data_IF_102946187535
#
_entry.id   IF_102946187535
#
_cell.length_a   1.000
_cell.length_b   1.000
_cell.length_c   1.000
_cell.angle_alpha   90.00
_cell.angle_beta   90.00
_cell.angle_gamma   90.00
#
_symmetry.space_group_name_H-M   'P 1'
#
loop_
_entity.id
_entity.type
_entity.pdbx_description
1 polymer ?
#
# COMPACT_ATOMS: atom_id res chain seq x y z
N UNK A 1 -2.19 27.58 -8.75
CA UNK A 1 -2.70 25.97 -7.90
C UNK A 1 -3.54 25.24 -8.95
N UNK A 2 -2.35 23.77 -9.68
CA UNK A 2 -2.87 22.67 -10.25
C UNK A 2 -4.10 22.47 -9.84
N UNK A 3 -5.17 21.97 -10.82
CA UNK A 3 -6.58 21.42 -10.45
C UNK A 3 -6.33 20.01 -9.91
N UNK A 4 -6.18 19.06 -9.01
CA UNK A 4 -6.02 17.94 -8.42
C UNK A 4 -6.54 16.68 -9.35
N UNK A 5 -5.29 16.19 -10.26
CA UNK A 5 -6.06 15.09 -11.37
C UNK A 5 -6.26 14.53 -10.34
N UNK A 6 -7.46 13.63 -11.60
CA UNK A 6 -8.32 12.55 -10.46
C UNK A 6 -7.18 11.10 -10.90
N UNK A 7 -7.89 10.61 -9.16
CA UNK A 7 -7.34 9.69 -9.25
C UNK A 7 -6.70 8.42 -10.15
N UNK A 8 -7.91 7.95 -10.70
CA UNK A 8 -7.93 7.16 -11.86
C UNK A 8 -7.05 7.48 -13.40
N UNK A 9 -6.95 8.89 -13.10
CA UNK A 9 -6.34 9.04 -14.15
C UNK A 9 -4.42 9.00 -14.07
N UNK A 10 -3.90 8.61 -13.04
CA UNK A 10 -2.77 7.90 -12.56
C UNK A 10 -2.29 6.71 -13.20
N UNK A 11 -3.64 5.80 -12.80
CA UNK A 11 -3.89 4.51 -13.66
C UNK A 11 -3.93 4.37 -14.94
N UNK A 12 -4.64 5.51 -15.17
CA UNK A 12 -5.43 5.67 -16.43
C UNK A 12 -3.81 5.70 -18.07
N UNK A 13 -2.93 6.34 -17.40
CA UNK A 13 -1.70 6.37 -18.21
C UNK A 13 -0.87 5.14 -18.85
N UNK A 14 -1.29 3.81 -18.29
CA UNK A 14 -0.70 2.71 -18.35
C UNK A 14 -0.73 1.61 -19.23
N UNK A 15 -2.22 1.91 -19.44
CA UNK A 15 -2.77 0.41 -20.46
C UNK A 15 -3.41 1.08 -21.48
N UNK A 16 -3.65 0.59 -22.81
CA UNK A 16 -4.49 1.30 -23.58
C UNK A 16 -5.79 1.24 -23.81
N UNK A 17 -6.51 0.23 -22.84
CA UNK A 17 -7.78 0.65 -22.25
C UNK A 17 -8.02 1.88 -21.31
N UNK A 18 -7.18 1.89 -20.64
CA UNK A 18 -7.22 3.34 -19.72
C UNK A 18 -6.93 4.43 -20.17
N UNK A 19 -6.24 4.84 -21.67
CA UNK A 19 -5.85 5.97 -22.46
C UNK A 19 -7.03 6.54 -23.41
N UNK A 20 -7.74 5.01 -23.65
CA UNK A 20 -9.17 4.85 -24.51
C UNK A 20 -10.47 5.82 -23.53
N UNK A 21 -10.52 5.39 -22.85
CA UNK A 21 -11.17 5.73 -21.69
C UNK A 21 -11.10 7.59 -21.19
N UNK A 22 -9.61 7.89 -21.14
CA UNK A 22 -9.21 9.20 -21.28
C UNK A 22 -9.93 9.76 -22.04
N UNK A 23 -9.80 9.59 -23.41
CA UNK A 23 -10.01 10.24 -24.48
C UNK A 23 -11.36 10.18 -24.55
N UNK A 24 -12.27 9.28 -24.56
CA UNK A 24 -13.55 9.57 -24.10
C UNK A 24 -14.53 10.00 -23.28
N UNK A 25 -13.96 10.25 -21.96
CA UNK A 25 -14.62 10.51 -20.83
C UNK A 25 -13.79 12.03 -20.58
N UNK A 26 -12.66 12.37 -20.64
CA UNK A 26 -12.03 13.37 -20.18
C UNK A 26 -11.48 13.22 -18.47
N UNK A 27 -11.10 14.31 -18.46
CA UNK A 27 -10.80 14.55 -17.03
C UNK A 27 -11.32 14.72 -16.16
N UNK A 28 -12.57 15.19 -16.44
CA UNK A 28 -14.23 15.59 -15.71
C UNK A 28 -14.94 14.09 -15.24
N UNK A 29 -14.64 13.56 -16.41
CA UNK A 29 -15.54 11.92 -16.40
C UNK A 29 -14.86 10.71 -15.30
N UNK A 30 -13.44 11.31 -15.62
CA UNK A 30 -12.70 10.27 -14.73
C UNK A 30 -12.58 10.62 -13.01
N UNK A 31 -12.89 12.01 -12.94
CA UNK A 31 -13.69 12.51 -11.72
C UNK A 31 -14.65 12.33 -11.51
N UNK A 32 -15.85 11.48 -11.76
CA UNK A 32 -16.97 11.03 -11.81
C UNK A 32 -16.86 9.69 -11.46
N UNK A 33 -16.13 9.07 -12.56
CA UNK A 33 -16.19 7.40 -12.15
C UNK A 33 -15.74 6.67 -11.03
N UNK A 34 -14.15 7.62 -9.80
CA UNK A 34 -13.83 7.27 -9.03
C UNK A 34 -14.63 7.62 -7.68
N UNK A 35 -15.63 8.20 -7.28
CA UNK A 35 -16.98 7.81 -6.36
C UNK A 35 -17.77 7.15 -6.99
N UNK A 36 -18.00 6.83 -8.29
CA UNK A 36 -19.02 5.65 -8.84
C UNK A 36 -18.44 4.40 -8.73
N UNK A 37 -17.35 4.33 -8.82
CA UNK A 37 -16.70 2.55 -8.51
C UNK A 37 -17.09 2.44 -7.01
N UNK A 38 -16.77 3.42 -6.03
CA UNK A 38 -16.57 3.17 -4.56
C UNK A 38 -18.21 2.80 -4.34
N UNK A 39 -19.22 4.00 -4.92
CA UNK A 39 -20.84 3.63 -5.05
C UNK A 39 -21.53 2.30 -5.38
N UNK A 40 -20.65 1.73 -6.40
CA UNK A 40 -21.27 0.37 -6.76
C UNK A 40 -20.92 -0.58 -6.23
N UNK A 41 -19.48 -0.92 -5.81
CA UNK A 41 -19.10 -1.40 -4.74
C UNK A 41 -19.53 -1.78 -3.42
N UNK A 42 -20.25 -0.66 -2.48
CA UNK A 42 -21.19 -0.60 -1.43
C UNK A 42 -22.47 -0.52 -1.60
N UNK A 43 -23.13 -0.37 -3.13
CA UNK A 43 -24.40 -0.46 -3.12
C UNK A 43 -25.05 -1.63 -3.75
N UNK A 44 -24.04 -2.22 -4.48
CA UNK A 44 -24.32 -3.77 -5.24
C UNK A 44 -24.94 -5.03 -4.47
N UNK A 45 -24.02 -5.14 -3.19
CA UNK A 45 -24.73 -5.93 -1.83
C UNK A 45 -25.96 -5.64 -1.49
N UNK A 46 -26.46 -4.80 -1.02
CA UNK A 46 -27.31 -4.04 -0.68
C UNK A 46 -28.52 -4.83 -1.62
N UNK A 47 -28.25 -4.42 -2.77
CA UNK A 47 -29.41 -4.03 -4.22
C UNK A 47 -29.37 -5.72 -4.48
N UNK A 48 -28.40 -6.74 -4.18
CA UNK A 48 -28.53 -8.15 -4.90
C UNK A 48 -29.51 -8.83 -3.74
N UNK A 49 -28.95 -7.99 -2.44
CA UNK A 49 -30.11 -9.31 -1.24
C UNK A 49 -31.19 -8.87 -1.37
N UNK A 50 -31.84 -7.20 -1.38
CA UNK A 50 -33.03 -6.98 -1.59
C UNK A 50 -33.56 -7.66 -2.77
N UNK A 51 -33.10 -7.41 -3.92
CA UNK A 51 -33.55 -8.20 -5.08
C UNK A 51 -33.45 -9.74 -4.87
N UNK A 52 -32.79 -10.67 -4.21
CA UNK A 52 -33.04 -11.79 -3.81
C UNK A 52 -34.47 -12.19 -2.69
N UNK A 53 -34.09 -11.25 -2.12
CA UNK A 53 -35.45 -11.32 -0.56
C UNK A 53 -36.93 -10.91 -1.13
N UNK A 54 -36.62 -10.09 -2.53
CA UNK A 54 -38.12 -9.73 -3.37
C UNK A 54 -38.13 -10.86 -4.48
N UNK A 55 -37.07 -11.95 -4.36
CA UNK A 55 -37.57 -12.71 -5.84
C UNK A 55 -37.63 -11.83 -6.68
N UNK A 56 -37.11 -11.26 -6.98
CA UNK A 56 -36.56 -10.30 -8.68
C UNK A 56 -35.55 -10.89 -9.29
N UNK A 57 -35.12 -11.80 -9.75
CA UNK A 57 -34.12 -12.26 -10.79
C UNK A 57 -33.70 -11.18 -11.50
N UNK A 58 -33.91 -9.85 -11.78
CA UNK A 58 -34.26 -8.99 -12.84
C UNK A 58 -33.24 -8.36 -11.51
N UNK A 59 -33.38 -7.30 -10.61
CA UNK A 59 -32.71 -6.73 -9.97
C UNK A 59 -31.47 -7.66 -9.26
N UNK A 60 -31.49 -9.00 -9.24
CA UNK A 60 -30.43 -9.61 -8.96
C UNK A 60 -29.41 -9.82 -10.24
N UNK A 61 -29.63 -9.11 -11.32
CA UNK A 61 -29.19 -10.15 -12.56
C UNK A 61 -28.23 -8.55 -12.98
N UNK A 62 -28.92 -7.26 -12.75
CA UNK A 62 -28.24 -5.81 -12.81
C UNK A 62 -27.56 -5.51 -11.82
N UNK A 63 -27.50 -6.13 -10.68
CA UNK A 63 -26.51 -6.38 -9.60
C UNK A 63 -25.28 -7.00 -9.90
N UNK A 64 -25.17 -8.18 -9.72
CA UNK A 64 -23.83 -9.29 -10.71
C UNK A 64 -23.32 -8.30 -12.30
N UNK A 65 -24.40 -8.06 -12.92
CA UNK A 65 -24.24 -7.37 -14.34
C UNK A 65 -22.96 -5.95 -13.83
N UNK A 66 -23.40 -5.10 -13.17
CA UNK A 66 -22.97 -3.73 -12.47
C UNK A 66 -20.92 -4.08 -11.81
N UNK A 67 -21.41 -5.09 -10.88
CA UNK A 67 -20.02 -5.48 -10.07
C UNK A 67 -19.30 -6.09 -11.31
N UNK A 68 -19.66 -7.37 -12.30
CA UNK A 68 -19.32 -7.61 -13.43
C UNK A 68 -18.18 -6.45 -14.39
N UNK A 69 -19.04 -5.86 -14.90
CA UNK A 69 -18.67 -4.76 -15.48
C UNK A 69 -17.61 -3.56 -15.18
N UNK A 70 -17.85 -3.61 -13.81
CA UNK A 70 -16.43 -2.12 -12.81
C UNK A 70 -15.71 -3.61 -12.80
N UNK A 71 -15.32 -5.19 -12.12
CA UNK A 71 -14.26 -5.61 -12.52
C UNK A 71 -13.52 -5.71 -14.09
N UNK A 72 -14.06 -6.03 -14.68
CA UNK A 72 -13.86 -6.31 -15.94
C UNK A 72 -13.07 -5.18 -16.74
N UNK A 73 -13.83 -3.88 -16.31
CA UNK A 73 -13.39 -2.21 -16.73
C UNK A 73 -11.92 -2.16 -15.80
N UNK A 74 -12.09 -2.99 -14.75
CA UNK A 74 -11.33 -2.90 -14.00
C UNK A 74 -9.41 -3.60 -14.28
N UNK A 75 -9.93 -4.80 -14.32
CA UNK A 75 -9.15 -5.59 -15.59
C UNK A 75 -8.26 -5.06 -16.50
N UNK A 76 -9.17 -4.45 -17.73
CA UNK A 76 -8.60 -3.92 -18.86
C UNK A 76 -7.86 -2.20 -18.72
N UNK A 77 -8.10 -1.53 -17.35
CA UNK A 77 -7.28 -0.54 -17.23
C UNK A 77 -6.13 -0.71 -16.08
N UNK A 78 -6.46 -1.73 -15.22
CA UNK A 78 -5.13 -1.67 -14.45
C UNK A 78 -3.87 -2.94 -14.94
N UNK A 79 -2.99 -2.41 -14.62
CA UNK A 79 -1.85 -3.26 -14.92
C UNK A 79 -2.26 -4.72 -13.48
N UNK A 80 -1.85 -6.05 -13.99
CA UNK A 80 -1.77 -7.04 -12.93
C UNK A 80 -2.84 -7.34 -11.89
N UNK A 81 -4.13 -6.95 -12.47
CA UNK A 81 -5.50 -6.74 -11.36
C UNK A 81 -6.79 -8.07 -12.20
N UNK A 82 -6.06 -8.87 -13.46
CA UNK A 82 -6.67 -9.34 -14.37
C UNK A 82 -7.26 -10.49 -13.38
N UNK A 83 -6.30 -11.59 -12.69
CA UNK A 83 -7.01 -12.43 -11.57
C UNK A 83 -7.71 -11.92 -10.71
N UNK A 84 -6.83 -11.51 -9.97
CA UNK A 84 -8.08 -10.42 -8.98
C UNK A 84 -9.39 -10.21 -9.38
N UNK A 85 -9.33 -9.17 -10.01
CA UNK A 85 -10.88 -8.86 -11.26
C UNK A 85 -12.08 -10.46 -11.22
N UNK A 86 -11.48 -11.39 -12.08
CA UNK A 86 -11.58 -12.64 -12.36
C UNK A 86 -12.42 -13.43 -11.29
N UNK A 87 -11.53 -13.62 -9.97
CA UNK A 87 -11.97 -14.30 -8.75
C UNK A 87 -13.25 -12.98 -7.93
N UNK A 88 -12.88 -12.38 -7.93
CA UNK A 88 -14.17 -11.27 -7.78
C UNK A 88 -15.39 -11.30 -8.57
N UNK A 89 -15.75 -11.45 -9.91
CA UNK A 89 -16.30 -11.97 -10.51
C UNK A 89 -16.85 -13.09 -10.55
N UNK A 90 -15.75 -14.02 -10.36
CA UNK A 90 -16.31 -15.91 -9.87
C UNK A 90 -17.22 -15.61 -8.74
N UNK A 91 -16.88 -15.03 -7.15
CA UNK A 91 -17.64 -15.08 -6.02
C UNK A 91 -18.89 -14.59 -6.25
N UNK A 92 -19.21 -13.38 -7.23
CA UNK A 92 -20.63 -12.75 -7.46
C UNK A 92 -21.93 -13.89 -8.22
N UNK A 93 -21.08 -15.06 -8.50
CA UNK A 93 -22.22 -16.11 -9.28
C UNK A 93 -22.85 -16.90 -8.14
N UNK A 94 -22.40 -16.13 -7.05
CA UNK A 94 -23.12 -17.23 -5.92
C UNK A 94 -24.62 -16.57 -5.45
N UNK A 95 -24.92 -15.51 -6.19
CA UNK A 95 -25.93 -14.54 -6.23
C UNK A 95 -26.75 -15.04 -7.61
N UNK A 96 -26.32 -15.51 -8.37
CA UNK A 96 -26.72 -15.44 -9.73
C UNK A 96 -27.94 -16.58 -9.45
N UNK A 97 -29.34 -16.04 -9.66
CA UNK A 97 -30.16 -17.20 -9.82
C UNK A 97 -30.41 -18.21 -10.56
N UNK A 98 -30.63 -19.38 -10.30
CA UNK A 98 -30.36 -21.10 -11.29
C UNK A 98 -30.92 -20.83 -12.24
N UNK A 99 -30.55 -21.15 -13.41
CA UNK A 99 -30.86 -21.07 -15.00
C UNK A 99 -31.76 -22.01 -15.12
N UNK A 100 -32.53 -23.10 -14.54
CA UNK A 100 -32.87 -24.24 -15.06
C UNK A 100 -34.72 -23.59 -14.86
N UNK A 101 -34.57 -23.21 -16.34
CA UNK A 101 -36.09 -23.70 -16.92
C UNK A 101 -37.62 -24.02 -16.25
N UNK A 102 -38.46 -22.53 -16.47
CA UNK A 102 -39.63 -22.97 -16.62
C UNK A 102 -41.15 -23.04 -16.07
N UNK A 103 -41.39 -21.71 -16.30
CA UNK A 103 -42.79 -21.36 -16.20
C UNK A 103 -43.51 -21.57 -14.61
N UNK A 104 -43.77 -19.96 -14.31
CA UNK A 104 -44.69 -19.68 -13.36
C UNK A 104 -44.81 -20.86 -12.15
N UNK A 105 -44.32 -21.13 -10.89
CA UNK A 105 -43.99 -21.68 -9.76
C UNK A 105 -43.88 -20.31 -8.73
N UNK A 106 -45.18 -20.16 -7.89
CA UNK A 106 -44.83 -19.04 -7.33
C UNK A 106 -43.55 -19.15 -6.35
N UNK A 107 -43.36 -18.09 -5.98
CA UNK A 107 -42.44 -17.46 -5.26
C UNK A 107 -42.10 -18.85 -3.63
N UNK A 108 -41.29 -19.65 -4.05
CA UNK A 108 -41.59 -20.37 -2.74
C UNK A 108 -40.33 -19.85 -1.91
N UNK A 109 -40.63 -19.42 -0.70
CA UNK A 109 -39.43 -19.00 -0.12
C UNK A 109 -38.33 -19.80 0.16
N UNK A 110 -37.03 -19.63 0.01
CA UNK A 110 -35.79 -20.80 -0.11
C UNK A 110 -35.76 -21.04 1.02
N UNK A 111 -35.80 -22.16 1.44
CA UNK A 111 -35.93 -22.42 2.86
C UNK A 111 -34.69 -21.97 3.47
N UNK A 112 -34.56 -21.22 4.47
CA UNK A 112 -33.00 -20.60 5.20
C UNK A 112 -31.66 -21.13 5.19
N UNK A 113 -32.23 -22.54 5.28
CA UNK A 113 -31.27 -23.49 5.12
C UNK A 113 -30.26 -23.28 3.77
N UNK A 114 -31.17 -23.07 2.56
CA UNK A 114 -30.28 -22.47 1.22
C UNK A 114 -29.16 -21.70 1.84
N UNK A 115 -29.76 -20.65 2.38
CA UNK A 115 -28.43 -19.78 2.95
C UNK A 115 -27.72 -20.04 3.86
N UNK A 116 -27.65 -20.79 4.59
CA UNK A 116 -26.59 -20.90 5.63
C UNK A 116 -25.20 -21.14 5.02
N UNK A 117 -24.88 -21.83 3.87
CA UNK A 117 -23.04 -21.54 3.45
C UNK A 117 -22.39 -20.23 2.95
N UNK A 118 -23.48 -19.56 2.47
CA UNK A 118 -23.95 -17.95 2.39
C UNK A 118 -23.28 -17.49 3.39
N UNK A 119 -24.33 -17.29 4.18
CA UNK A 119 -24.26 -16.58 5.73
C UNK A 119 -22.59 -16.94 6.37
N UNK A 120 -22.77 -18.76 6.15
CA UNK A 120 -20.98 -18.87 6.77
C UNK A 120 -19.74 -18.32 6.44
N UNK A 121 -20.10 -18.46 4.71
CA UNK A 121 -18.96 -17.68 4.25
C UNK A 121 -18.77 -15.71 4.47
N UNK A 122 -19.52 -15.37 4.45
CA UNK A 122 -19.62 -14.17 4.77
C UNK A 122 -19.44 -13.86 5.70
N UNK A 123 -19.51 -14.59 6.93
CA UNK A 123 -19.50 -14.75 8.40
C UNK A 123 -18.07 -14.53 8.58
N UNK A 124 -17.34 -15.80 8.21
CA UNK A 124 -16.19 -16.67 8.08
C UNK A 124 -14.91 -15.22 7.16
N UNK A 125 -15.24 -14.58 6.59
CA UNK A 125 -14.51 -13.35 5.68
C UNK A 125 -14.81 -12.17 7.08
N UNK A 126 -16.11 -11.85 7.36
CA UNK A 126 -16.08 -10.65 8.30
C UNK A 126 -15.41 -11.44 9.87
N UNK A 127 -15.73 -12.37 10.38
CA UNK A 127 -14.71 -12.84 11.17
C UNK A 127 -12.89 -13.13 11.10
N UNK A 128 -13.13 -13.51 9.89
CA UNK A 128 -11.33 -13.00 9.47
C UNK A 128 -10.55 -12.28 9.59
N UNK A 129 -11.48 -10.83 8.62
CA UNK A 129 -10.93 -9.85 9.06
C UNK A 129 -11.01 -9.48 10.10
N UNK A 130 -12.10 -9.50 10.88
CA UNK A 130 -12.04 -9.13 12.85
C UNK A 130 -10.95 -9.92 13.15
N UNK A 131 -10.64 -10.89 13.19
CA UNK A 131 -9.73 -11.81 13.82
C UNK A 131 -7.96 -11.32 13.70
N UNK A 132 -8.05 -10.81 11.63
CA UNK A 132 -6.94 -9.82 11.55
C UNK A 132 -6.24 -8.74 11.80
N UNK A 133 -8.01 -8.30 12.51
CA UNK A 133 -7.66 -6.90 13.29
C UNK A 133 -7.33 -7.03 14.94
N UNK A 134 -7.98 -7.98 15.55
CA UNK A 134 -7.55 -8.00 17.20
C UNK A 134 -6.59 -8.62 17.31
N UNK A 135 -6.62 -9.77 16.58
CA UNK A 135 -5.29 -11.21 17.36
C UNK A 135 -4.33 -11.30 16.82
N UNK A 136 -4.12 -10.82 15.61
CA UNK A 136 -3.03 -11.29 14.98
C UNK A 136 -1.67 -10.71 15.62
N UNK A 137 -1.11 -11.35 16.33
CA UNK A 137 0.05 -10.86 17.29
C UNK A 137 1.17 -10.56 16.69
N UNK A 138 1.52 -11.28 15.21
CA UNK A 138 2.64 -11.14 14.46
C UNK A 138 2.45 -9.83 13.71
N UNK A 139 1.69 -8.74 13.98
CA UNK A 139 1.36 -7.47 13.49
C UNK A 139 1.29 -6.36 14.63
N UNK A 140 1.91 -6.57 15.84
CA UNK A 140 1.38 -5.55 16.78
C UNK A 140 1.98 -3.90 16.94
N UNK A 141 2.74 -4.35 15.70
CA UNK A 141 3.24 -2.27 15.74
C UNK A 141 2.53 -1.86 14.21
N UNK A 142 1.89 -2.56 13.57
CA UNK A 142 1.23 -2.62 12.32
C UNK A 142 0.06 -2.26 12.75
N UNK A 143 -0.96 -3.11 13.37
CA UNK A 143 -2.39 -2.56 13.88
C UNK A 143 -2.68 -1.45 14.27
N UNK A 144 -1.90 -0.47 15.06
CA UNK A 144 -1.77 1.19 14.60
C UNK A 144 -2.24 1.80 13.94
N UNK A 145 -1.63 0.95 12.86
CA UNK A 145 -1.63 2.40 11.59
C UNK A 145 -2.34 0.47 10.31
N UNK A 146 -2.80 -0.03 10.28
CA UNK A 146 -3.82 -0.88 9.54
C UNK A 146 -4.53 -0.77 8.67
N UNK A 147 -5.59 0.29 9.21
CA UNK A 147 -7.07 0.61 9.11
C UNK A 147 -6.08 2.13 8.52
N UNK A 148 -5.32 3.07 8.61
CA UNK A 148 -4.78 3.79 7.94
C UNK A 148 -4.53 3.60 6.58
N UNK A 149 -3.29 2.65 6.35
CA UNK A 149 -2.76 2.60 5.02
C UNK A 149 -3.63 1.50 4.84
N UNK A 150 -4.50 0.36 5.30
CA UNK A 150 -5.20 -0.37 4.25
C UNK A 150 -6.22 0.56 3.76
N UNK A 151 -6.63 1.40 4.32
CA UNK A 151 -7.88 2.16 3.83
C UNK A 151 -7.45 3.39 2.87
N UNK A 152 -6.13 4.11 3.63
CA UNK A 152 -5.41 5.04 3.18
C UNK A 152 -4.73 4.42 1.57
N UNK A 153 -4.04 3.37 1.44
CA UNK A 153 -3.58 2.92 0.03
C UNK A 153 -4.73 2.55 -0.73
N UNK A 154 -6.19 2.16 -0.20
CA UNK A 154 -7.36 1.38 -1.18
C UNK A 154 -7.80 2.71 -1.48
N UNK A 155 -7.82 3.70 -0.73
CA UNK A 155 -8.83 5.08 -0.99
C UNK A 155 -8.06 6.20 -1.42
N UNK A 156 -5.98 6.13 -1.62
CA UNK A 156 -5.35 6.97 -2.32
C UNK A 156 -6.07 6.53 -3.59
N UNK A 157 -6.01 5.37 -3.83
CA UNK A 157 -5.90 5.22 -5.47
C UNK A 157 -7.20 5.54 -6.19
N UNK A 158 -7.79 6.46 -5.01
CA UNK A 158 -9.38 7.43 -5.43
C UNK A 158 -9.49 8.29 -5.16
N UNK A 159 -8.59 9.12 -4.21
CA UNK A 159 -8.80 10.41 -3.64
C UNK A 159 -7.78 11.66 -4.77
N UNK A 160 -6.81 11.12 -5.37
CA UNK A 160 -6.49 11.89 -6.53
C UNK A 160 -5.33 11.12 -7.18
N UNK A 161 -4.87 11.37 -8.44
CA UNK A 161 -3.47 11.48 -9.06
C UNK A 161 -2.65 12.58 -8.15
N UNK A 162 -1.80 12.00 -7.21
CA UNK A 162 -0.33 12.98 -6.49
C UNK A 162 -0.01 13.88 -7.77
N UNK A 163 -0.02 15.64 -6.90
CA UNK A 163 0.45 16.22 -7.78
C UNK A 163 2.14 15.83 -7.79
N UNK A 164 2.79 14.83 -7.12
CA UNK A 164 3.96 14.76 -7.85
C UNK A 164 4.05 13.39 -7.36
N UNK A 165 4.97 12.99 -8.14
CA UNK A 165 5.58 11.43 -7.47
C UNK A 165 6.62 11.32 -7.13
N UNK A 166 6.28 10.31 -6.05
CA UNK A 166 8.02 10.12 -5.17
C UNK A 166 8.50 8.48 -5.22
N UNK A 167 9.46 8.45 -5.17
CA UNK A 167 10.60 7.17 -5.13
C UNK A 167 11.29 7.28 -4.01
N UNK A 168 11.95 6.06 -3.60
CA UNK A 168 13.04 5.84 -2.50
C UNK A 168 14.11 5.60 -3.29
N UNK A 169 15.43 5.93 -2.66
CA UNK A 169 16.65 5.44 -2.87
C UNK A 169 17.43 5.49 -1.51
N UNK A 170 18.29 4.09 -1.50
CA UNK A 170 19.12 3.90 -0.03
C UNK A 170 20.41 3.24 -0.49
N UNK A 171 21.17 4.81 -0.88
CA UNK A 171 22.74 4.72 -1.20
C UNK A 171 23.07 4.26 0.14
N UNK A 172 23.95 2.93 0.00
CA UNK A 172 24.76 2.22 1.25
C UNK A 172 26.18 2.11 0.68
N UNK A 173 26.53 2.48 1.90
CA UNK A 173 28.63 2.17 1.81
C UNK A 173 29.25 1.48 2.68
N UNK A 174 29.79 0.28 2.00
CA UNK A 174 30.05 -1.17 2.46
C UNK A 174 31.85 -0.88 2.84
N UNK A 175 31.76 -1.70 3.56
CA UNK A 175 33.13 -2.13 4.65
C UNK A 175 34.29 -1.42 3.65
N UNK A 176 34.50 -2.20 1.78
CA UNK A 176 35.42 -2.32 1.03
C UNK A 176 35.21 -0.58 0.54
N UNK A 177 34.32 0.41 0.80
CA UNK A 177 34.17 1.77 0.63
C UNK A 177 33.47 1.90 -0.55
N UNK A 178 32.54 0.84 -1.24
CA UNK A 178 31.75 0.65 -2.79
C UNK A 178 30.24 1.28 -2.07
N UNK A 179 30.11 1.70 -2.92
CA UNK A 179 28.28 1.95 -3.54
C UNK A 179 27.45 1.58 -3.53
N UNK A 180 26.32 1.18 -2.74
CA UNK A 180 25.14 0.31 -3.27
C UNK A 180 23.85 1.03 -3.18
N UNK A 181 23.23 0.43 -3.87
CA UNK A 181 21.68 0.45 -3.64
C UNK A 181 20.97 -0.65 -2.14
N UNK A 182 20.66 0.00 -1.10
CA UNK A 182 20.26 -0.94 -0.25
C UNK A 182 19.15 -1.52 -0.88
N UNK A 183 18.22 -0.41 -0.71
CA UNK A 183 17.09 -0.03 -1.23
C UNK A 183 16.17 -0.84 -2.43
N UNK A 184 16.75 -0.65 -3.40
CA UNK A 184 16.92 -1.65 -4.71
C UNK A 184 17.35 -2.85 -4.69
N UNK A 185 18.28 -3.43 -3.61
CA UNK A 185 19.54 -4.75 -4.09
C UNK A 185 20.54 -4.60 -5.42
N UNK A 186 20.74 -3.64 -5.56
CA UNK A 186 21.72 -3.19 -6.44
C UNK A 186 22.80 -2.37 -6.11
N UNK A 187 23.78 -3.33 -7.16
CA UNK A 187 25.75 -2.65 -6.54
C UNK A 187 25.93 -1.48 -7.38
N UNK A 188 24.81 -0.52 -7.35
CA UNK A 188 25.01 0.55 -7.89
C UNK A 188 23.73 1.26 -7.85
N UNK A 189 24.01 2.82 -7.41
CA UNK A 189 22.67 3.70 -7.27
C UNK A 189 22.38 4.22 -8.79
N UNK A 190 20.80 4.20 -8.97
CA UNK A 190 20.23 4.57 -10.20
C UNK A 190 19.30 5.62 -9.33
N UNK A 191 19.59 6.90 -9.63
CA UNK A 191 18.97 8.24 -9.88
C UNK A 191 17.61 8.49 -10.46
N UNK A 192 17.72 7.64 -11.35
CA UNK A 192 16.84 7.86 -12.21
C UNK A 192 15.42 7.76 -11.64
N UNK A 193 14.71 7.92 -12.70
CA UNK A 193 12.79 7.83 -12.22
C UNK A 193 12.60 6.62 -12.99
N UNK A 194 12.10 5.53 -11.76
CA UNK A 194 12.23 3.63 -12.26
C UNK A 194 11.38 4.05 -13.41
N UNK A 195 11.91 3.24 -14.43
CA UNK A 195 11.50 3.23 -16.02
C UNK A 195 10.77 1.96 -16.01
N UNK A 196 9.21 2.14 -16.25
CA UNK A 196 8.40 1.15 -16.37
C UNK A 196 7.55 0.53 -14.54
N UNK A 197 7.01 1.36 -14.38
CA UNK A 197 6.31 0.99 -13.04
C UNK A 197 4.77 1.80 -12.69
N UNK A 198 3.56 1.59 -12.22
CA UNK A 198 2.72 2.17 -11.62
C UNK A 198 3.87 2.33 -10.02
N UNK A 199 3.12 4.14 -9.57
CA UNK A 199 3.22 4.12 -8.39
C UNK A 199 2.74 3.47 -7.28
N UNK A 200 1.61 2.81 -7.17
CA UNK A 200 0.45 2.24 -6.57
C UNK A 200 0.47 0.49 -7.30
N UNK A 201 1.57 -0.21 -7.77
CA UNK A 201 1.64 -1.37 -8.25
C UNK A 201 2.44 -2.20 -8.04
N UNK A 202 4.01 -1.49 -7.83
CA UNK A 202 4.88 -2.43 -7.97
C UNK A 202 5.63 -2.61 -6.48
N UNK A 203 5.01 -3.93 -6.21
CA UNK A 203 5.46 -4.34 -4.83
C UNK A 203 6.66 -5.23 -5.08
N UNK A 204 7.12 -5.53 -6.10
CA UNK A 204 8.38 -6.09 -6.73
C UNK A 204 9.24 -5.70 -7.27
N UNK A 205 10.28 -5.10 -6.28
CA UNK A 205 11.60 -4.50 -6.67
C UNK A 205 12.28 -4.47 -8.20
N UNK A 206 12.94 -3.20 -8.72
CA UNK A 206 13.56 -2.08 -8.49
C UNK A 206 12.97 -1.05 -8.94
N UNK A 207 13.34 0.26 -7.91
CA UNK A 207 12.85 1.43 -7.58
C UNK A 207 11.58 1.52 -7.13
N UNK A 208 11.30 1.28 -6.21
CA UNK A 208 10.31 1.44 -5.36
C UNK A 208 10.09 2.28 -4.88
N UNK A 209 8.46 2.41 -6.20
CA UNK A 209 7.61 3.74 -5.83
C UNK A 209 6.88 3.35 -4.03
N UNK A 210 6.77 4.59 -3.87
CA UNK A 210 6.81 4.79 -2.33
C UNK A 210 5.01 4.52 -2.01
N UNK A 211 5.15 3.38 -1.64
CA UNK A 211 4.19 2.10 -0.56
C UNK A 211 3.27 2.47 0.66
N UNK A 212 4.48 3.72 1.26
CA UNK A 212 4.03 3.93 3.10
C UNK A 212 4.51 5.27 3.11
N UNK A 213 3.94 6.76 3.14
CA UNK A 213 4.68 8.02 2.89
C UNK A 213 4.94 8.19 4.86
N UNK A 214 4.62 6.99 5.87
CA UNK A 214 4.74 7.23 7.12
C UNK A 214 6.17 6.88 7.54
N UNK A 215 6.98 5.89 6.63
CA UNK A 215 8.07 4.94 7.00
C UNK A 215 9.36 6.30 7.38
N UNK A 216 8.75 7.06 6.28
CA UNK A 216 10.19 8.49 6.48
C UNK A 216 10.15 9.00 8.18
N UNK A 217 8.67 9.08 8.69
CA UNK A 217 9.00 10.02 9.94
C UNK A 217 8.81 8.94 11.14
N UNK A 218 9.07 7.54 11.01
CA UNK A 218 9.06 6.98 12.23
C UNK A 218 10.26 7.51 12.93
N UNK A 219 10.39 8.09 13.98
CA UNK A 219 11.28 8.45 15.01
C UNK A 219 11.06 7.78 16.34
N UNK A 220 12.23 7.68 17.09
CA UNK A 220 12.32 6.48 18.56
C UNK A 220 12.21 5.32 18.39
N UNK A 221 12.08 4.70 18.95
CA UNK A 221 12.61 3.09 19.27
C UNK A 221 11.78 2.32 17.68
N UNK A 222 10.60 2.52 17.26
CA UNK A 222 10.27 2.46 15.90
C UNK A 222 11.36 2.41 14.76
N UNK A 223 11.29 3.75 14.80
CA UNK A 223 12.38 4.14 13.68
C UNK A 223 13.89 2.78 13.74
N UNK A 224 14.13 2.82 15.20
CA UNK A 224 15.73 2.93 15.28
C UNK A 224 15.52 0.69 15.22
N UNK A 225 14.25 0.13 14.98
CA UNK A 225 13.66 -1.19 14.54
C UNK A 225 14.08 -1.72 13.20
N UNK A 226 13.05 -0.61 12.23
CA UNK A 226 13.32 -0.68 11.19
C UNK A 226 14.64 -0.22 10.47
N UNK A 227 15.44 0.67 10.67
CA UNK A 227 16.39 0.85 10.03
C UNK A 227 17.55 -0.08 10.32
N UNK A 228 17.96 -0.68 11.27
CA UNK A 228 18.88 -1.91 12.05
C UNK A 228 18.36 -2.83 11.00
N UNK A 229 16.85 -3.24 11.15
CA UNK A 229 16.45 -4.52 9.85
C UNK A 229 17.06 -4.46 8.74
N UNK A 230 17.15 -2.96 8.26
CA UNK A 230 17.45 -2.99 6.35
C UNK A 230 19.29 -3.66 6.98
N UNK A 231 20.03 -2.99 7.70
CA UNK A 231 21.48 -3.21 7.59
C UNK A 231 21.21 -5.05 7.82
N UNK A 232 20.78 -6.13 8.80
CA UNK A 232 20.51 -7.04 8.73
C UNK A 232 20.12 -8.01 7.97
N UNK A 233 19.17 -7.29 6.97
CA UNK A 233 18.90 -8.30 5.63
C UNK A 233 19.91 -7.94 4.38
N UNK A 234 20.60 -6.44 4.41
CA UNK A 234 21.40 -6.56 3.42
C UNK A 234 22.25 -7.47 3.92
N UNK A 235 22.79 -7.46 5.04
CA UNK A 235 24.18 -8.35 4.92
C UNK A 235 23.70 -9.98 5.04
N UNK A 236 22.65 -10.32 5.51
CA UNK A 236 22.01 -11.97 5.05
C UNK A 236 21.72 -12.49 3.39
N UNK A 237 21.06 -10.97 3.18
CA UNK A 237 21.07 -11.39 1.37
C UNK A 237 22.29 -11.07 0.58
N UNK A 238 23.66 -10.64 0.95
CA UNK A 238 24.73 -10.64 0.60
C UNK A 238 26.12 -11.16 0.77
N UNK A 239 25.43 -12.20 1.77
CA UNK A 239 26.92 -13.00 2.51
C UNK A 239 28.00 -12.12 2.97
N UNK A 240 27.91 -11.13 3.99
CA UNK A 240 28.75 -10.42 4.71
C UNK A 240 28.90 -10.79 6.24
N UNK A 241 29.48 -12.62 5.66
CA UNK A 241 29.79 -12.78 6.86
C UNK A 241 31.50 -12.39 7.27
N UNK A 242 32.10 -13.09 7.95
CA UNK A 242 33.42 -13.03 8.53
C UNK A 242 34.44 -13.51 7.27
N UNK A 243 34.00 -14.30 6.04
CA UNK A 243 34.68 -14.60 4.92
C UNK A 243 34.62 -13.27 4.11
N UNK A 244 34.01 -12.63 3.90
CA UNK A 244 33.56 -11.56 2.79
C UNK A 244 33.44 -10.05 3.85
N UNK A 245 34.24 -9.59 4.83
CA UNK A 245 34.00 -8.35 5.06
C UNK A 245 33.46 -7.28 4.60
N UNK A 246 34.14 -7.01 3.60
CA UNK A 246 34.21 -6.06 2.39
C UNK A 246 32.61 -5.65 1.85
N UNK A 247 31.68 -6.91 2.22
CA UNK A 247 30.17 -7.22 1.73
C UNK A 247 28.93 -6.61 2.96
N UNK A 248 29.62 -5.94 4.11
CA UNK A 248 28.83 -5.43 5.61
C UNK A 248 28.86 -4.09 4.99
N UNK A 249 27.10 -3.38 5.63
CA UNK A 249 26.72 -2.21 5.53
C UNK A 249 27.58 -1.80 6.49
N UNK A 250 27.93 -0.23 5.97
CA UNK A 250 28.51 0.43 6.90
C UNK A 250 27.85 1.46 7.89
N UNK A 251 27.08 2.26 6.54
CA UNK A 251 26.28 3.00 6.84
C UNK A 251 25.29 3.23 5.23
N UNK A 252 24.09 3.82 5.76
CA UNK A 252 23.33 4.44 4.33
C UNK A 252 22.56 5.77 4.36
N UNK A 253 22.31 6.15 3.42
CA UNK A 253 21.23 7.52 3.62
C UNK A 253 19.70 7.14 2.63
N UNK A 254 19.18 7.43 3.47
CA UNK A 254 17.76 7.03 2.58
C UNK A 254 16.83 8.40 1.97
N UNK A 255 17.19 8.37 1.10
CA UNK A 255 16.13 9.44 0.35
C UNK A 255 14.75 9.24 -0.62
N UNK A 256 14.32 10.22 -0.16
CA UNK A 256 13.45 10.21 -0.94
C UNK A 256 13.17 11.58 -2.32
N UNK A 257 12.92 11.06 -3.45
CA UNK A 257 12.93 11.90 -4.31
C UNK A 257 11.53 11.90 -5.14
N UNK A 258 11.23 13.05 -5.63
CA UNK A 258 9.68 13.85 -5.62
C UNK A 258 10.04 14.61 -7.75
N UNK A 259 9.45 14.31 -7.57
CA UNK A 259 9.13 15.27 -9.39
C UNK A 259 7.78 15.39 -9.56
N UNK A 260 7.21 16.73 -9.77
CA UNK A 260 6.30 17.23 -10.06
C UNK A 260 5.01 16.69 -11.08
N UNK A 261 4.15 16.49 -11.23
CA UNK A 261 3.48 15.75 -12.82
C UNK A 261 2.48 17.26 -13.14
N UNK A 262 3.27 17.69 -14.22
CA UNK A 262 3.41 18.92 -15.32
C UNK A 262 1.77 18.56 -15.98
N UNK A 263 1.46 19.45 -16.65
CA UNK A 263 0.02 20.02 -17.49
C UNK A 263 -0.05 18.68 -18.72
N UNK A 264 1.13 18.88 -18.87
CA UNK A 264 1.19 17.76 -20.33
C UNK A 264 1.82 16.39 -19.90
N UNK A 265 1.42 16.30 -19.01
CA UNK A 265 1.98 14.48 -18.62
C UNK A 265 3.34 13.97 -18.24
N UNK A 266 4.03 15.34 -18.34
CA UNK A 266 5.00 15.34 -18.15
C UNK A 266 5.74 15.13 -16.45
N UNK A 267 7.30 15.32 -16.64
CA UNK A 267 7.65 15.23 -15.01
C UNK A 267 8.30 16.49 -15.16
N UNK A 268 8.51 17.15 -13.60
CA UNK A 268 9.41 18.70 -13.54
C UNK A 268 11.11 17.68 -13.39
N UNK A 269 11.84 18.66 -12.84
CA UNK A 269 12.99 17.93 -12.49
C UNK A 269 12.69 17.07 -11.60
N UNK A 270 13.88 15.93 -11.16
CA UNK A 270 13.75 15.14 -9.80
C UNK A 270 14.37 16.38 -8.69
N UNK A 271 13.32 16.31 -7.21
CA UNK A 271 14.10 17.47 -6.16
C UNK A 271 14.13 15.43 -5.27
N UNK A 272 15.40 15.91 -4.33
CA UNK A 272 16.21 14.95 -3.67
C UNK A 272 16.20 15.43 -2.01
N UNK A 273 15.61 14.49 -1.49
CA UNK A 273 15.24 14.93 0.10
C UNK A 273 15.99 14.17 0.85
N UNK A 274 16.93 14.38 1.68
CA UNK A 274 17.39 13.27 3.06
C UNK A 274 16.74 13.11 3.66
N UNK A 275 16.43 11.68 4.45
CA UNK A 275 14.92 11.51 5.26
C UNK A 275 16.22 10.98 6.60
N UNK A 276 16.65 10.25 6.18
CA UNK A 276 17.63 9.75 7.50
C UNK A 276 18.85 9.39 7.08
N UNK A 277 19.90 9.35 7.77
CA UNK A 277 21.13 8.40 7.79
C UNK A 277 20.99 7.61 8.78
N UNK A 278 21.64 6.91 8.79
CA UNK A 278 22.05 5.13 9.38
C UNK A 278 23.58 4.64 9.33
N UNK A 279 23.64 4.45 10.68
CA UNK A 279 25.06 3.90 11.05
C UNK A 279 24.69 2.52 11.38
N UNK A 280 25.01 1.36 10.49
CA UNK A 280 24.93 0.14 11.17
C UNK A 280 26.06 -0.38 12.08
N UNK A 281 25.05 -0.54 13.17
CA UNK A 281 26.44 -0.91 14.95
C UNK A 281 26.49 -2.22 14.15
N UNK A 282 27.52 -3.09 14.03
CA UNK A 282 27.84 -4.16 14.49
C UNK A 282 27.16 -4.82 15.95
N UNK A 283 26.37 -5.82 15.41
CA UNK A 283 25.84 -6.14 16.51
C UNK A 283 26.15 -7.02 17.64
N UNK A 284 27.61 -6.27 17.85
CA UNK A 284 28.46 -7.00 18.82
C UNK A 284 28.44 -6.21 20.52
N UNK A 285 27.97 -4.84 20.24
CA UNK A 285 28.18 -3.85 21.39
C UNK A 285 26.93 -4.07 22.21
N UNK A 286 25.73 -4.65 21.93
CA UNK A 286 24.09 -4.20 22.89
C UNK A 286 23.96 -5.22 23.82
N UNK A 287 24.48 -6.68 23.32
CA UNK A 287 24.10 -7.79 24.54
C UNK A 287 25.09 -7.65 25.73
N UNK A 288 26.23 -6.57 25.73
CA UNK A 288 26.78 -6.62 27.11
C UNK A 288 27.04 -5.60 27.43
N UNK A 289 25.68 -5.35 27.23
CA UNK A 289 25.58 -3.44 28.22
C UNK A 289 24.39 -3.32 28.76
N UNK A 290 22.81 -4.64 28.48
CA UNK A 290 21.39 -4.76 28.72
C UNK A 290 21.61 -5.86 30.17
N UNK A 291 22.72 -6.54 29.84
CA UNK A 291 22.87 -7.47 31.04
C UNK A 291 23.93 -7.06 32.61
N UNK A 292 24.24 -5.78 32.22
CA UNK A 292 25.01 -5.01 33.03
C UNK A 292 24.30 -3.60 34.76
N UNK A 293 23.06 -3.02 34.00
CA UNK A 293 22.46 -2.19 34.47
C UNK A 293 21.03 -2.44 35.42
N UNK A 294 21.19 -4.07 36.32
CA UNK A 294 20.39 -3.75 37.33
C UNK A 294 21.21 -3.91 38.62
N UNK A 295 22.09 -2.91 38.91
CA UNK A 295 22.49 -2.21 39.83
C UNK A 295 21.78 -1.38 40.76
N UNK A 296 20.84 -0.93 41.66
CA UNK A 296 20.12 -0.31 42.69
C UNK A 296 20.93 1.30 42.82
N UNK A 297 19.93 2.27 42.62
CA UNK A 297 20.50 3.74 42.89
C UNK A 297 18.62 4.86 43.12
N UNK A 298 18.42 3.92 43.92
CA UNK A 298 17.44 5.22 45.09
C UNK A 298 18.62 6.09 45.35
N UNK A 299 18.21 7.82 44.91
CA UNK A 299 19.41 8.71 45.10
C UNK A 299 18.34 10.25 44.50
N UNK A 300 17.75 10.43 45.27
CA UNK A 300 16.80 12.17 45.04
C UNK A 300 18.09 13.29 44.77
N UNK A 301 17.41 14.38 43.88
CA UNK A 301 18.19 15.41 43.39
C UNK A 301 17.28 16.29 42.63
N UNK A 302 16.87 17.35 43.04
CA UNK A 302 15.81 18.46 42.75
C UNK A 302 17.16 19.28 41.88
N UNK A 303 16.75 19.56 40.35
CA UNK A 303 17.64 20.23 39.91
C UNK A 303 17.22 20.98 38.73
N UNK A 304 16.12 22.28 38.72
CA UNK A 304 16.37 23.28 37.78
C UNK A 304 17.04 23.98 37.31
N UNK A 305 17.27 23.93 35.77
CA UNK A 305 17.68 25.27 34.97
C UNK A 305 17.24 25.25 33.46
N UNK A 306 16.99 26.52 33.38
CA UNK A 306 16.50 27.00 32.32
C UNK A 306 17.70 26.85 30.91
N UNK A 307 17.39 26.98 29.50
CA UNK A 307 18.71 27.07 28.69
C UNK A 307 17.83 27.19 27.48
N UNK A 308 17.73 28.86 27.32
CA UNK A 308 17.39 29.32 25.64
C UNK A 308 17.53 28.38 24.88
N UNK A 309 16.49 28.61 23.66
CA UNK A 309 16.76 27.67 22.70
C UNK A 309 17.28 29.64 21.18
N UNK A 310 17.79 29.40 20.49
CA UNK A 310 18.57 30.65 19.75
C UNK A 310 18.63 29.68 18.08
N UNK A 311 16.97 30.09 17.30
CA UNK A 311 17.59 29.70 16.07
C UNK A 311 18.21 30.72 15.03
N UNK A 312 18.95 30.45 14.55
CA UNK A 312 19.57 30.97 13.73
C UNK A 312 19.47 30.41 12.24
N UNK A 313 18.56 30.88 11.49
CA UNK A 313 18.68 30.91 10.53
C UNK A 313 19.01 31.32 9.57
N UNK A 314 20.23 30.79 8.43
CA UNK A 314 21.00 31.30 7.61
C UNK A 314 21.15 30.00 6.48
N UNK A 315 20.50 30.55 5.10
CA UNK A 315 20.81 30.60 3.88
C UNK A 315 20.21 29.18 3.54
#
# INVERSE_FOLDING_TARGET
YADPLPALDSYARHTIGSRYLYALLGPFGLRLLTPTVVWVELLVVPIALLGSYLGSAKIVWTAVGLIWSLHLGIAATIRNTVLLSLIANCAWCIFLPPVVQSKFVAVRQIPLKQHIPMILLVASFVAGSVWFEIASNECNQSMKHIWSPLLHNRWNVFVGAEEYVTWEIAPGKLQDGSVVDVWGNKNHVDWTMPGSGTPCTSTARPGRWRSFPYLAELEGESGEVLWSYLCRQWDSNNNADDQHPGRRLVRFKFFMLQADVLPNMGFSATRKRLIKEYHCTNGRSRSSQLEGSSVDGEGGGEGEEAGGMHVGAEL
#
